data_IF_679937508431
#
_entry.id   IF_679937508431
#
_cell.length_a   1.000
_cell.length_b   1.000
_cell.length_c   1.000
_cell.angle_alpha   90.00
_cell.angle_beta   90.00
_cell.angle_gamma   90.00
#
_symmetry.space_group_name_H-M   'P 1'
#
loop_
_entity.id
_entity.type
_entity.pdbx_description
1 polymer ?
#
# COMPACT_ATOMS: atom_id res chain seq x y z
N UNK A 1 11.08 9.61 -10.45
CA UNK A 1 10.01 9.63 -8.89
C UNK A 1 10.54 8.46 -8.13
N UNK A 2 10.65 8.64 -6.69
CA UNK A 2 10.55 7.61 -5.79
C UNK A 2 9.61 7.62 -4.53
N UNK A 3 9.03 6.93 -4.20
CA UNK A 3 7.81 6.56 -3.24
C UNK A 3 8.20 5.18 -2.78
N UNK A 4 7.40 4.98 -1.52
CA UNK A 4 7.70 4.29 -0.52
C UNK A 4 5.86 3.64 -0.17
N UNK A 5 6.00 1.94 -0.27
CA UNK A 5 5.07 1.47 0.43
C UNK A 5 4.98 1.12 1.57
N UNK A 6 4.28 1.38 2.90
CA UNK A 6 4.24 0.46 4.08
C UNK A 6 2.69 -0.20 4.64
N UNK A 7 3.13 -0.95 4.98
CA UNK A 7 1.43 -1.63 5.29
C UNK A 7 1.37 -2.28 6.91
N UNK A 8 0.53 -2.51 6.99
CA UNK A 8 -0.04 -3.34 8.35
C UNK A 8 0.88 -2.80 9.54
N UNK A 9 0.50 -1.56 9.83
CA UNK A 9 0.43 -0.58 11.13
C UNK A 9 0.48 -1.24 12.32
N UNK A 10 -0.99 -1.30 12.21
CA UNK A 10 -1.21 -1.55 13.59
C UNK A 10 -1.51 -0.79 14.81
N UNK A 11 -1.70 0.55 14.66
CA UNK A 11 -1.75 1.39 15.75
C UNK A 11 -3.02 0.44 16.46
N UNK A 12 -2.27 0.78 17.90
CA UNK A 12 -2.98 0.22 18.89
C UNK A 12 -3.33 -0.92 19.00
N UNK A 13 -2.61 -1.84 18.26
CA UNK A 13 -2.67 -3.33 19.10
C UNK A 13 -1.95 -3.34 20.52
N UNK A 14 -2.73 -4.17 21.03
CA UNK A 14 -2.27 -4.50 22.44
C UNK A 14 -1.04 -5.52 22.83
N UNK A 15 -0.45 -5.37 23.60
CA UNK A 15 0.81 -6.13 23.98
C UNK A 15 1.87 -6.05 23.05
N UNK A 16 2.26 -4.64 22.02
CA UNK A 16 2.89 -4.41 20.94
C UNK A 16 3.41 -3.11 21.65
N UNK A 17 4.61 -2.70 21.08
CA UNK A 17 5.54 -1.39 20.98
C UNK A 17 4.62 -0.56 19.79
N UNK A 18 3.99 -0.73 19.11
CA UNK A 18 2.98 0.24 18.17
C UNK A 18 3.33 1.54 18.14
N UNK A 19 3.47 2.06 19.07
CA UNK A 19 3.72 3.66 19.33
C UNK A 19 5.07 3.72 18.83
N UNK A 20 6.22 2.70 19.00
CA UNK A 20 7.52 3.19 18.75
C UNK A 20 8.02 2.28 17.03
N UNK A 21 6.64 1.35 16.51
CA UNK A 21 6.76 0.75 15.10
C UNK A 21 6.68 2.29 14.56
N UNK A 22 5.35 2.36 14.81
CA UNK A 22 5.72 4.28 14.22
C UNK A 22 6.58 5.27 14.36
N UNK A 23 7.46 5.45 15.47
CA UNK A 23 8.39 6.26 15.43
C UNK A 23 9.45 6.10 14.32
N UNK A 24 9.59 4.77 14.72
CA UNK A 24 10.75 3.86 14.26
C UNK A 24 10.09 4.38 12.63
N UNK A 25 9.26 3.72 11.51
CA UNK A 25 8.85 3.74 10.60
C UNK A 25 9.32 5.62 10.00
N UNK A 26 8.89 6.60 10.97
CA UNK A 26 8.82 8.11 10.57
C UNK A 26 10.10 8.55 10.65
N UNK A 27 10.82 7.96 11.33
CA UNK A 27 12.27 8.39 11.54
C UNK A 27 12.61 8.12 10.14
N UNK A 28 12.61 6.05 9.96
CA UNK A 28 13.43 5.49 8.56
C UNK A 28 12.62 6.42 6.78
N UNK A 29 11.94 7.04 7.39
CA UNK A 29 11.04 7.58 6.25
C UNK A 29 11.80 9.17 6.04
N UNK A 30 11.66 9.85 7.08
CA UNK A 30 12.60 11.12 7.34
C UNK A 30 13.79 11.16 6.42
N UNK A 31 14.29 10.14 7.38
CA UNK A 31 15.92 9.80 7.07
C UNK A 31 15.89 9.40 5.31
N UNK A 32 14.96 8.42 4.84
CA UNK A 32 15.12 8.43 3.52
C UNK A 32 15.23 9.50 2.48
N UNK A 33 14.31 10.32 2.58
CA UNK A 33 13.57 11.59 2.07
C UNK A 33 14.88 12.76 1.87
N UNK A 34 15.38 12.58 3.41
CA UNK A 34 16.52 13.43 3.07
C UNK A 34 18.14 13.00 2.63
N UNK A 35 17.92 11.67 2.32
CA UNK A 35 19.19 11.37 2.40
C UNK A 35 19.29 11.30 0.24
N UNK A 36 18.00 10.20 -0.04
CA UNK A 36 17.65 10.04 -1.32
C UNK A 36 16.26 10.89 -2.31
N UNK A 37 16.00 11.68 -1.20
CA UNK A 37 14.53 12.22 -1.68
C UNK A 37 13.31 10.87 -1.73
N UNK A 38 12.46 11.67 -1.01
CA UNK A 38 10.48 10.68 -1.29
C UNK A 38 9.73 11.55 -1.74
N UNK A 39 8.92 11.12 -2.94
CA UNK A 39 8.07 11.90 -3.18
C UNK A 39 6.60 11.84 -2.37
N UNK A 40 6.77 10.73 -2.09
CA UNK A 40 5.45 10.10 -0.68
C UNK A 40 5.94 8.91 -0.27
N UNK A 41 4.97 8.65 0.61
CA UNK A 41 4.45 7.63 1.07
C UNK A 41 3.15 7.10 0.93
N UNK A 42 2.84 5.77 0.65
CA UNK A 42 1.68 5.09 0.84
C UNK A 42 1.64 4.20 1.79
N UNK A 43 0.48 4.12 3.04
CA UNK A 43 0.86 3.20 4.08
C UNK A 43 -1.05 2.26 3.32
N UNK A 44 -0.70 1.35 2.76
CA UNK A 44 -1.24 0.14 2.40
C UNK A 44 -2.13 -0.76 3.19
N UNK A 45 -2.95 0.35 4.15
CA UNK A 45 -4.15 -0.56 4.82
C UNK A 45 -3.56 -1.26 6.52
N UNK A 46 -4.29 -1.38 7.21
CA UNK A 46 -4.25 -1.66 8.73
C UNK A 46 -3.75 -0.86 9.37
N UNK A 47 -3.93 0.10 9.30
CA UNK A 47 -3.16 1.65 10.09
C UNK A 47 -3.61 1.77 11.84
N UNK A 48 -4.77 1.12 12.06
CA UNK A 48 -5.34 0.82 13.11
C UNK A 48 -5.72 -0.44 13.56
N UNK A 49 -5.76 -1.07 14.59
CA UNK A 49 -6.07 -2.30 15.02
C UNK A 49 -7.32 -2.06 15.51
N UNK A 50 -8.13 -2.45 14.95
CA UNK A 50 -9.70 -2.88 15.79
C UNK A 50 -10.47 -1.64 16.24
N UNK A 51 -10.01 -0.64 16.41
CA UNK A 51 -10.90 0.05 17.19
C UNK A 51 -10.57 1.75 16.42
N UNK A 52 -11.58 1.73 15.74
CA UNK A 52 -11.82 3.51 15.00
C UNK A 52 -11.70 4.29 15.69
N UNK A 53 -11.72 4.28 16.67
CA UNK A 53 -11.26 5.77 17.56
C UNK A 53 -9.84 6.10 17.59
N UNK A 54 -9.13 5.27 17.10
CA UNK A 54 -8.08 5.98 17.29
C UNK A 54 -7.14 6.55 15.98
N UNK A 55 -8.03 6.28 14.87
CA UNK A 55 -7.57 6.89 13.72
C UNK A 55 -7.09 8.16 13.64
N UNK A 56 -7.53 9.13 14.45
CA UNK A 56 -7.13 10.41 14.76
C UNK A 56 -6.07 10.32 15.58
N UNK A 57 -5.87 9.57 16.29
CA UNK A 57 -4.35 9.76 17.31
C UNK A 57 -3.20 8.88 16.36
N UNK A 58 -3.69 7.91 15.26
CA UNK A 58 -2.68 7.59 14.29
C UNK A 58 -2.80 8.74 12.95
N UNK A 59 -3.44 9.57 12.87
CA UNK A 59 -3.21 10.75 11.82
C UNK A 59 -2.35 11.79 12.30
N UNK A 60 -2.13 11.52 14.25
CA UNK A 60 -1.74 12.64 14.53
C UNK A 60 -0.29 12.44 14.39
N UNK A 61 0.04 11.07 14.51
CA UNK A 61 1.49 10.67 14.86
C UNK A 61 2.02 10.46 13.48
N UNK A 62 1.59 10.28 12.65
CA UNK A 62 1.64 10.00 10.93
C UNK A 62 2.19 11.68 10.47
N UNK A 63 1.84 12.79 11.04
CA UNK A 63 1.97 13.95 10.89
C UNK A 63 3.40 14.68 10.74
N UNK A 64 4.30 14.03 11.75
CA UNK A 64 5.69 14.32 11.60
C UNK A 64 6.05 13.46 10.55
N UNK A 65 5.52 13.06 9.83
CA UNK A 65 6.26 12.96 8.07
C UNK A 65 6.60 14.17 7.36
N UNK A 66 7.83 14.15 7.19
CA UNK A 66 8.31 14.76 6.21
C UNK A 66 7.86 14.87 4.62
N UNK A 67 6.95 14.04 4.72
CA UNK A 67 6.29 13.40 2.99
C UNK A 67 5.03 13.65 3.23
N UNK A 68 4.34 14.20 1.75
CA UNK A 68 3.13 14.04 1.67
C UNK A 68 3.01 12.27 1.64
N UNK A 69 1.89 12.11 2.13
CA UNK A 69 0.91 10.48 2.33
C UNK A 69 -0.17 10.29 1.82
N UNK A 70 -0.52 8.99 1.67
CA UNK A 70 -1.70 8.74 1.38
C UNK A 70 -2.05 7.17 1.87
N UNK A 71 -3.24 7.07 2.25
CA UNK A 71 -3.78 5.56 2.76
C UNK A 71 -4.71 5.20 1.93
N UNK A 72 -4.64 3.73 1.83
CA UNK A 72 -5.92 2.91 1.96
C UNK A 72 -6.42 1.97 3.50
N UNK A 73 -7.88 1.38 3.07
CA UNK A 73 -8.50 0.94 4.45
C UNK A 73 -8.14 -0.44 4.33
N UNK A 74 -7.55 -1.03 5.23
CA UNK A 74 -7.70 -2.24 5.53
C UNK A 74 -8.81 -2.65 6.38
N UNK A 75 -8.68 -4.37 6.54
CA UNK A 75 -9.89 -4.96 7.23
C UNK A 75 -10.21 -4.71 9.08
N UNK A 76 -8.67 -4.59 9.41
CA UNK A 76 -8.14 -3.79 11.16
C UNK A 76 -8.99 -2.47 11.15
N UNK A 77 -8.62 -1.71 10.04
CA UNK A 77 -9.23 0.00 10.54
C UNK A 77 -10.87 -0.45 10.99
N UNK A 78 -11.61 -1.42 10.50
CA UNK A 78 -13.47 -0.95 11.16
C UNK A 78 -14.11 0.38 10.67
N UNK A 79 -13.66 1.55 9.79
CA UNK A 79 -13.58 2.68 10.37
C UNK A 79 -15.02 2.78 8.86
N UNK A 80 -15.67 3.81 9.14
CA UNK A 80 -17.00 3.54 8.65
C UNK A 80 -16.66 5.05 7.05
N UNK A 81 -17.58 4.97 6.41
CA UNK A 81 -16.97 5.44 5.11
C UNK A 81 -16.82 7.39 5.06
N UNK A 82 -18.27 7.86 5.88
CA UNK A 82 -18.29 9.28 6.35
C UNK A 82 -16.84 9.74 7.39
N UNK A 83 -16.44 8.48 7.99
CA UNK A 83 -15.55 9.10 9.23
C UNK A 83 -14.09 8.94 8.36
N UNK A 84 -13.62 7.76 7.02
CA UNK A 84 -13.16 7.88 6.72
C UNK A 84 -12.58 9.39 5.73
N UNK A 85 -13.67 9.38 5.20
CA UNK A 85 -13.61 10.01 4.19
C UNK A 85 -13.91 12.15 5.11
N UNK A 86 -13.94 12.17 6.13
CA UNK A 86 -14.14 13.14 7.08
C UNK A 86 -12.26 13.14 7.88
N UNK A 87 -11.64 12.45 7.76
CA UNK A 87 -10.17 12.14 8.08
C UNK A 87 -9.15 12.57 7.18
N UNK A 88 -9.53 11.82 6.08
CA UNK A 88 -8.52 11.94 4.92
C UNK A 88 -8.44 12.81 3.78
N UNK A 89 -10.27 13.38 3.41
CA UNK A 89 -10.60 14.23 2.22
C UNK A 89 -11.18 13.55 1.24
N UNK A 90 -10.52 12.38 1.36
CA UNK A 90 -11.32 11.55 -0.04
C UNK A 90 -11.71 10.36 0.27
N UNK A 91 -12.22 9.45 -0.92
CA UNK A 91 -13.45 8.34 -0.23
C UNK A 91 -11.95 6.95 -0.12
N UNK A 92 -12.52 5.85 0.77
CA UNK A 92 -11.69 4.19 0.59
C UNK A 92 -11.30 4.01 -0.66
N UNK A 93 -12.07 4.24 -2.12
CA UNK A 93 -11.92 4.01 -3.67
C UNK A 93 -11.32 5.50 -3.88
N UNK A 94 -10.00 5.37 -4.47
CA UNK A 94 -10.02 6.71 -5.14
C UNK A 94 -8.45 7.21 -5.84
N UNK A 95 -8.01 7.73 -6.59
CA UNK A 95 -7.04 7.82 -7.44
C UNK A 95 -6.33 9.21 -7.40
N UNK A 96 -5.13 9.67 -7.56
CA UNK A 96 -4.46 10.45 -8.10
C UNK A 96 -3.64 10.45 -8.87
N UNK A 97 -2.46 11.42 -10.01
CA UNK A 97 -1.47 11.54 -10.75
C UNK A 97 -0.50 12.22 -9.61
N UNK A 98 0.70 11.75 -10.59
CA UNK A 98 1.95 12.53 -10.22
C UNK A 98 2.47 12.11 -11.30
N UNK A 99 2.91 13.82 -12.26
CA UNK A 99 3.61 13.68 -13.25
C UNK A 99 2.81 12.55 -14.56
N UNK A 100 3.58 11.54 -14.83
CA UNK A 100 3.15 11.20 -15.70
C UNK A 100 2.69 9.35 -15.32
N UNK A 101 2.60 9.16 -14.52
CA UNK A 101 2.02 8.21 -13.50
C UNK A 101 0.59 8.06 -12.44
N UNK A 102 -0.14 7.17 -12.46
CA UNK A 102 -1.48 7.10 -11.91
C UNK A 102 -1.25 6.06 -10.68
N UNK A 103 -1.86 6.54 -9.44
CA UNK A 103 -2.09 5.52 -8.53
C UNK A 103 -3.94 5.38 -8.17
N UNK A 104 -4.27 4.48 -8.37
CA UNK A 104 -5.44 3.93 -7.94
C UNK A 104 -5.04 3.24 -6.66
N UNK A 105 -6.45 3.15 -5.95
CA UNK A 105 -6.45 2.50 -4.45
C UNK A 105 -8.11 2.10 -4.49
N UNK A 106 -7.72 1.13 -4.21
CA UNK A 106 -9.01 0.15 -4.29
C UNK A 106 -9.41 -0.53 -3.08
N UNK A 107 -10.50 -0.36 -2.60
CA UNK A 107 -11.12 -0.42 -1.03
C UNK A 107 -11.12 -2.62 -1.44
N UNK A 108 -11.07 -3.25 -0.27
CA UNK A 108 -10.74 -4.44 -0.06
C UNK A 108 -11.58 -5.17 0.97
N UNK A 109 -11.98 -4.02 1.99
CA UNK A 109 -12.25 -4.53 3.33
C UNK A 109 -13.65 -3.35 3.45
N UNK A 110 -14.88 -3.69 4.49
CA UNK A 110 -16.17 -2.82 4.74
C UNK A 110 -15.46 -2.54 6.27
N UNK A 111 -16.61 -1.58 6.62
CA UNK A 111 -16.76 -1.22 8.05
C UNK A 111 -16.94 -1.93 9.06
N UNK A 112 -17.11 -3.34 8.58
CA UNK A 112 -17.03 -4.64 10.06
C UNK A 112 -15.79 -5.37 9.72
N UNK A 113 -14.89 -4.77 8.97
CA UNK A 113 -13.19 -6.00 8.49
C UNK A 113 -13.97 -6.99 7.44
N UNK A 114 -14.58 -7.38 6.95
CA UNK A 114 -15.32 -8.43 5.92
C UNK A 114 -14.48 -8.28 4.24
N UNK A 115 -13.53 -8.85 4.19
CA UNK A 115 -13.07 -9.04 2.97
C UNK A 115 -14.09 -9.03 2.01
N UNK A 116 -14.14 -8.11 1.21
CA UNK A 116 -14.28 -7.62 -0.65
C UNK A 116 -13.82 -7.47 -1.60
N UNK A 117 -13.92 -7.60 -2.62
CA UNK A 117 -13.36 -7.57 -3.69
C UNK A 117 -13.63 -6.07 -4.11
N UNK A 118 -12.53 -5.54 -4.96
CA UNK A 118 -12.60 -4.21 -5.16
C UNK A 118 -13.48 -4.11 -6.36
N UNK A 119 -14.27 -2.57 -6.26
CA UNK A 119 -15.65 -2.67 -6.84
C UNK A 119 -14.89 -2.29 -8.51
N UNK A 120 -15.00 -3.18 -9.34
CA UNK A 120 -14.74 -3.54 -10.56
C UNK A 120 -14.99 -2.45 -11.42
N UNK A 121 -16.05 -2.11 -11.49
CA UNK A 121 -16.62 -1.43 -12.40
C UNK A 121 -16.05 0.45 -12.39
N UNK A 122 -16.04 0.78 -10.85
CA UNK A 122 -15.60 1.88 -10.24
C UNK A 122 -13.87 1.80 -10.97
N UNK A 123 -12.75 0.80 -10.55
CA UNK A 123 -11.59 0.10 -11.20
C UNK A 123 -11.76 0.65 -12.74
N UNK A 124 -12.70 0.26 -13.44
CA UNK A 124 -12.42 0.07 -15.00
C UNK A 124 -12.58 1.49 -15.84
N UNK A 125 -13.28 2.59 -14.67
CA UNK A 125 -13.94 3.97 -14.87
C UNK A 125 -12.38 4.61 -14.68
N UNK A 126 -12.59 4.46 -13.47
CA UNK A 126 -10.42 4.78 -12.98
C UNK A 126 -9.43 4.95 -13.80
N UNK A 127 -9.08 3.52 -14.18
CA UNK A 127 -8.27 3.46 -14.98
C UNK A 127 -8.58 4.31 -15.95
N UNK A 128 -9.41 4.16 -16.95
CA UNK A 128 -10.02 4.80 -18.07
C UNK A 128 -10.02 6.44 -18.09
N UNK A 129 -9.43 7.04 -16.92
CA UNK A 129 -9.69 8.64 -16.69
C UNK A 129 -7.60 8.69 -16.95
N UNK A 130 -7.01 7.27 -16.46
CA UNK A 130 -5.56 7.74 -16.23
C UNK A 130 -4.84 6.61 -18.11
N UNK A 131 -5.41 6.26 -18.87
CA UNK A 131 -5.00 5.93 -19.97
C UNK A 131 -3.88 5.88 -20.69
N UNK A 132 -3.95 7.76 -20.48
CA UNK A 132 -3.09 8.20 -21.47
C UNK A 132 -1.63 8.65 -20.67
N UNK A 133 -1.89 7.73 -19.21
CA UNK A 133 -0.73 7.70 -18.18
C UNK A 133 0.65 7.13 -18.74
N UNK A 134 2.14 7.17 -18.63
CA UNK A 134 2.93 6.03 -18.90
C UNK A 134 2.85 4.76 -17.85
N UNK A 135 2.46 5.62 -16.83
CA UNK A 135 1.81 4.36 -15.56
C UNK A 135 0.95 3.83 -14.58
N UNK A 136 0.40 2.78 -14.47
CA UNK A 136 -0.69 3.15 -13.29
C UNK A 136 0.12 1.79 -12.45
N UNK A 137 -0.18 2.18 -11.39
CA UNK A 137 0.02 1.66 -9.77
C UNK A 137 -0.91 1.29 -8.80
N UNK A 138 -1.40 0.18 -9.11
CA UNK A 138 -2.67 -0.54 -8.10
C UNK A 138 -2.39 -0.49 -6.81
N UNK A 139 -2.96 0.01 -5.42
CA UNK A 139 -3.31 -0.61 -4.58
C UNK A 139 -4.25 -0.77 -3.72
N UNK A 140 -4.20 -2.24 -2.99
CA UNK A 140 -5.39 -3.23 -2.48
C UNK A 140 -4.55 -3.73 -1.44
N UNK A 141 -5.16 -3.20 -0.42
CA UNK A 141 -5.01 -3.92 0.80
C UNK A 141 -4.98 -5.57 1.01
N UNK A 142 -5.89 -6.12 0.55
CA UNK A 142 -5.97 -7.25 0.13
C UNK A 142 -5.78 -8.28 -0.87
N UNK A 143 -5.03 -9.21 -1.25
CA UNK A 143 -4.63 -9.57 -2.85
C UNK A 143 -6.04 -10.33 -3.31
N UNK A 144 -6.34 -9.33 -4.45
CA UNK A 144 -7.74 -10.42 -5.65
C UNK A 144 -7.56 -11.41 -5.73
N UNK A 145 -6.80 -12.52 -5.25
CA UNK A 145 -6.57 -13.96 -6.41
C UNK A 145 -6.37 -14.37 -3.95
N UNK A 146 -6.56 -16.08 -4.39
CA UNK A 146 -6.36 -16.87 -3.52
C UNK A 146 -4.92 -16.94 -3.74
N UNK A 147 -3.92 -16.44 -3.74
CA UNK A 147 -2.59 -16.91 -3.65
C UNK A 147 -2.15 -17.07 -2.48
N UNK A 148 -2.33 -16.87 -1.39
CA UNK A 148 -2.56 -16.77 -0.06
C UNK A 148 -3.80 -17.37 1.07
N UNK A 149 -3.64 -17.96 1.78
CA UNK A 149 -4.77 -18.12 2.72
C UNK A 149 -5.80 -17.29 2.90
N UNK A 150 -5.37 -15.99 3.44
CA UNK A 150 -6.06 -14.44 3.05
C UNK A 150 -6.45 -13.66 2.47
N UNK A 151 -6.00 -14.19 1.20
CA UNK A 151 -6.27 -13.70 -0.50
C UNK A 151 -8.33 -14.35 -0.37
N UNK A 152 -8.20 -13.19 -1.74
CA UNK A 152 -9.83 -13.45 -2.37
C UNK A 152 -10.20 -13.64 -3.39
N UNK A 153 -11.25 -14.30 -4.17
CA UNK A 153 -11.16 -14.41 -5.74
C UNK A 153 -11.84 -13.13 -6.04
N UNK A 154 -11.12 -12.32 -6.25
CA UNK A 154 -11.77 -11.50 -7.64
C UNK A 154 -11.70 -11.42 -8.95
N UNK A 155 -12.41 -12.81 -10.00
CA UNK A 155 -11.65 -13.19 -11.07
C UNK A 155 -11.70 -11.78 -11.85
N UNK A 156 -13.10 -11.18 -11.86
CA UNK A 156 -12.85 -9.65 -12.93
C UNK A 156 -12.29 -8.80 -12.52
N UNK A 157 -11.84 -8.65 -11.23
CA UNK A 157 -10.41 -6.88 -11.19
C UNK A 157 -9.46 -7.96 -11.66
N UNK A 158 -9.03 -9.54 -11.77
CA UNK A 158 -7.79 -9.86 -12.14
C UNK A 158 -7.69 -9.60 -13.57
N UNK A 159 -8.36 -10.16 -14.61
CA UNK A 159 -9.33 -10.21 -15.40
C UNK A 159 -8.75 -8.25 -16.37
N UNK A 160 -9.17 -7.40 -15.35
CA UNK A 160 -9.51 -6.38 -15.53
C UNK A 160 -7.56 -5.41 -15.78
N UNK A 161 -7.04 -6.13 -14.41
CA UNK A 161 -5.85 -5.56 -14.93
C UNK A 161 -4.68 -6.24 -16.17
N UNK A 162 -4.86 -7.54 -15.93
CA UNK A 162 -4.65 -8.23 -17.08
C UNK A 162 -4.64 -7.81 -18.38
N UNK A 163 -5.78 -7.06 -18.96
CA UNK A 163 -6.29 -6.54 -20.07
C UNK A 163 -6.05 -5.56 -19.92
N UNK A 164 -5.09 -4.59 -19.30
CA UNK A 164 -4.78 -3.02 -18.71
C UNK A 164 -3.43 -3.08 -19.01
N UNK A 165 -2.99 -2.71 -20.43
CA UNK A 165 -1.20 -2.61 -20.74
C UNK A 165 -0.27 -1.79 -19.95
N UNK A 166 -0.87 -0.68 -19.52
CA UNK A 166 -0.35 0.69 -18.72
C UNK A 166 -0.80 0.14 -17.13
N UNK A 167 -1.49 -0.83 -16.61
CA UNK A 167 -0.80 -1.07 -14.85
C UNK A 167 0.75 -1.82 -15.21
N UNK A 168 1.17 -1.03 -14.19
CA UNK A 168 2.75 -1.49 -13.80
C UNK A 168 2.81 -2.68 -12.91
N UNK A 169 2.27 -2.04 -11.39
CA UNK A 169 2.27 -3.66 -10.75
C UNK A 169 0.79 -3.16 -10.00
N UNK A 170 0.81 -4.26 -8.90
CA UNK A 170 0.11 -4.01 -7.95
C UNK A 170 0.57 -4.66 -6.47
N UNK A 171 0.25 -3.47 -5.35
CA UNK A 171 0.50 -3.90 -3.92
C UNK A 171 -0.31 -4.25 -3.48
N UNK A 172 0.33 -5.33 -2.15
CA UNK A 172 -1.20 -5.77 -1.41
C UNK A 172 -0.33 -5.81 0.16
N UNK A 173 -1.01 -5.48 1.06
CA UNK A 173 -0.31 -5.41 2.38
C UNK A 173 -1.21 -6.67 2.73
N UNK A 174 -1.56 -6.90 3.82
CA UNK A 174 -2.78 -8.20 5.12
C UNK A 174 -1.52 -9.44 5.20
N UNK A 175 -0.55 -9.86 4.15
CA UNK A 175 -0.64 -11.07 4.66
C UNK A 175 1.01 -10.59 5.07
N UNK A 176 0.83 -10.64 6.47
CA UNK A 176 2.76 -10.24 7.44
C UNK A 176 3.45 -10.89 7.10
N UNK A 177 3.60 -12.15 6.66
CA UNK A 177 4.26 -13.21 6.57
C UNK A 177 4.51 -13.13 5.20
N UNK A 178 4.45 -12.31 4.02
CA UNK A 178 4.81 -12.54 2.86
C UNK A 178 5.35 -10.80 2.19
N UNK A 179 6.42 -10.88 2.17
CA UNK A 179 7.33 -9.87 0.90
C UNK A 179 7.76 -10.26 -0.13
N UNK A 180 7.13 -11.08 -0.56
CA UNK A 180 7.53 -11.97 -2.21
C UNK A 180 6.84 -10.76 -3.46
N UNK A 181 7.57 -11.33 -4.23
CA UNK A 181 6.26 -10.83 -5.42
C UNK A 181 5.73 -12.07 -6.37
N UNK A 182 4.87 -11.98 -6.48
CA UNK A 182 4.01 -12.85 -7.29
C UNK A 182 3.90 -12.32 -8.82
N UNK A 183 4.24 -12.96 -9.57
CA UNK A 183 3.77 -12.62 -11.23
C UNK A 183 2.41 -13.48 -12.06
N UNK A 184 2.01 -12.60 -12.31
CA UNK A 184 0.42 -13.03 -13.25
C UNK A 184 0.34 -12.68 -14.20
N UNK A 185 0.77 -13.44 -15.75
CA UNK A 185 0.11 -12.93 -16.31
C UNK A 185 1.82 -12.56 -16.58
N UNK A 186 0.78 -10.83 -17.04
CA UNK A 186 2.27 -9.48 -16.94
C UNK A 186 2.75 -8.69 -15.60
N UNK A 187 1.73 -9.03 -15.06
CA UNK A 187 1.78 -8.28 -13.85
C UNK A 187 2.48 -8.53 -12.37
N UNK A 188 3.06 -7.90 -11.89
CA UNK A 188 3.67 -8.24 -10.87
C UNK A 188 2.87 -7.44 -9.61
N UNK A 189 2.46 -8.90 -8.35
CA UNK A 189 2.12 -8.19 -7.02
C UNK A 189 2.66 -8.40 -6.37
N UNK A 190 2.77 -7.44 -5.79
CA UNK A 190 4.01 -6.83 -4.29
C UNK A 190 3.17 -7.24 -3.06
N UNK A 191 3.60 -7.86 -2.49
CA UNK A 191 3.46 -8.57 -1.13
C UNK A 191 4.07 -7.45 -0.01
N UNK A 192 4.23 -6.24 0.45
CA UNK A 192 4.82 -5.35 1.18
C UNK A 192 5.01 -5.80 2.86
N UNK A 193 4.57 -7.00 2.94
CA UNK A 193 5.51 -6.91 4.47
C UNK A 193 3.98 -6.36 5.67
N UNK A 194 5.51 -5.62 6.56
CA UNK A 194 4.36 -5.21 7.81
C UNK A 194 5.76 -4.13 8.37
N UNK A 195 5.23 -3.33 9.00
CA UNK A 195 5.68 -2.21 9.78
C UNK A 195 5.53 -2.38 11.04
N UNK A 196 4.17 -2.56 11.45
CA UNK A 196 4.00 -3.01 12.84
C UNK A 196 3.13 -4.24 13.01
N UNK A 197 2.54 -4.46 14.09
CA UNK A 197 2.25 -5.90 14.15
C UNK A 197 2.97 -6.87 15.20
N UNK A 198 2.29 -7.99 15.77
CA UNK A 198 3.26 -9.12 16.59
C UNK A 198 3.45 -10.24 15.79
N UNK A 199 2.61 -10.32 14.26
CA UNK A 199 3.39 -11.39 13.62
C UNK A 199 4.10 -10.91 12.64
N UNK A 200 4.15 -12.00 11.70
CA UNK A 200 5.07 -12.21 10.08
C UNK A 200 6.07 -12.28 10.47
N UNK A 201 6.72 -11.38 8.93
CA UNK A 201 8.19 -11.64 8.76
C UNK A 201 8.81 -11.42 10.10
N UNK A 202 10.19 -12.16 10.31
CA UNK A 202 10.82 -11.66 11.39
C UNK A 202 11.40 -10.08 11.50
N UNK A 203 11.37 -9.81 10.72
CA UNK A 203 12.03 -7.76 10.69
C UNK A 203 10.73 -7.16 10.34
N UNK A 204 10.62 -5.64 10.63
CA UNK A 204 9.99 -4.72 10.20
C UNK A 204 10.21 -3.95 9.23
N UNK A 205 9.62 -3.52 7.73
CA UNK A 205 10.45 -3.12 6.91
C UNK A 205 8.92 -2.42 6.14
N UNK A 206 9.59 -2.02 5.01
CA UNK A 206 8.87 -1.21 4.04
C UNK A 206 9.46 -1.57 2.35
N UNK A 207 8.66 -1.50 1.37
CA UNK A 207 8.52 -1.06 0.15
C UNK A 207 9.07 0.02 -0.55
N UNK A 208 10.04 0.15 -1.26
CA UNK A 208 10.73 1.69 -1.72
C UNK A 208 10.31 1.28 -3.89
N UNK A 209 9.96 2.19 -4.53
CA UNK A 209 9.57 1.90 -5.17
C UNK A 209 10.29 3.41 -6.31
N UNK A 210 11.29 3.10 -6.89
CA UNK A 210 12.35 4.20 -7.85
C UNK A 210 11.77 4.21 -9.36
N UNK A 211 11.16 4.90 -9.58
CA UNK A 211 11.50 5.48 -11.30
C UNK A 211 12.03 6.65 -11.84
N UNK A 212 13.11 5.59 -13.14
CA UNK A 212 13.74 6.25 -13.94
C UNK A 212 13.41 7.17 -14.75
N UNK A 213 14.26 8.03 -15.20
CA UNK A 213 13.73 8.88 -16.49
C UNK A 213 13.87 8.50 -17.87
N UNK A 214 14.23 7.45 -17.71
CA UNK A 214 14.00 6.50 -18.91
C UNK A 214 12.55 5.77 -18.78
N UNK A 215 11.93 5.70 -18.48
CA UNK A 215 10.97 5.39 -17.91
C UNK A 215 11.01 3.53 -17.00
N UNK A 216 12.02 3.39 -17.41
CA UNK A 216 12.76 1.92 -16.02
C UNK A 216 12.22 1.82 -14.51
N UNK A 217 12.26 1.17 -14.16
CA UNK A 217 11.34 1.17 -12.60
C UNK A 217 11.76 0.03 -11.70
N UNK A 218 12.38 0.24 -10.51
CA UNK A 218 12.29 -1.02 -9.63
C UNK A 218 11.94 -1.15 -8.21
N UNK A 219 11.47 -2.05 -7.58
CA UNK A 219 10.96 -1.92 -6.16
C UNK A 219 11.40 -2.77 -5.99
N UNK A 220 11.93 -3.16 -4.16
CA UNK A 220 12.28 -3.92 -3.47
C UNK A 220 11.66 -3.64 -2.05
N UNK A 221 11.65 -4.47 -1.23
CA UNK A 221 11.82 -4.70 0.19
C UNK A 221 12.91 -4.60 0.89
N UNK A 222 12.62 -3.89 1.84
CA UNK A 222 13.50 -2.58 2.53
C UNK A 222 13.64 -3.12 4.04
N UNK A 223 14.65 -3.36 4.73
CA UNK A 223 14.79 -3.60 6.14
C UNK A 223 15.52 -2.44 6.55
N UNK A 224 15.08 -1.80 7.24
CA UNK A 224 15.59 -0.34 7.62
C UNK A 224 17.04 -0.75 8.99
N UNK A 225 16.52 -1.82 9.53
CA UNK A 225 17.86 -2.23 10.66
C UNK A 225 18.80 -3.16 10.19
N UNK A 226 19.00 -3.40 8.69
CA UNK A 226 20.06 -4.93 8.45
C UNK A 226 19.87 -3.76 6.80
N UNK A 227 20.97 -4.28 6.23
CA UNK A 227 21.35 -4.53 4.60
C UNK A 227 21.62 -6.04 4.41
N UNK A 228 20.95 -6.52 3.29
CA UNK A 228 20.95 -5.66 1.83
C UNK A 228 19.65 -5.68 1.89
N UNK A 229 18.58 -5.09 0.44
CA UNK A 229 18.09 -5.31 0.08
C UNK A 229 17.58 -6.62 -0.49
N UNK A 230 16.11 -6.86 0.49
CA UNK A 230 15.77 -8.56 0.48
C UNK A 230 14.68 -8.94 -0.63
N UNK A 231 14.24 -8.19 -1.49
CA UNK A 231 13.47 -9.00 -2.75
C UNK A 231 13.30 -7.49 -3.38
N UNK A 232 13.57 -7.47 -5.03
CA UNK A 232 13.71 -6.81 -5.59
C UNK A 232 12.73 -6.87 -6.98
N UNK A 233 12.68 -5.78 -7.89
CA UNK A 233 11.84 -6.40 -9.19
C UNK A 233 12.21 -4.73 -9.96
N UNK A 234 12.85 -4.75 -11.22
CA UNK A 234 13.15 -4.34 -12.05
C UNK A 234 11.76 -4.38 -13.23
N UNK A 235 11.19 -3.41 -13.72
CA UNK A 235 10.23 -3.15 -14.65
C UNK A 235 10.62 -2.27 -15.98
N UNK A 236 9.93 -2.10 -17.23
CA UNK A 236 10.31 -0.84 -17.94
C UNK A 236 8.58 -0.56 -18.25
N UNK A 237 8.30 0.69 -18.37
CA UNK A 237 7.52 1.53 -18.26
C UNK A 237 6.88 1.30 -20.02
#
# INVERSE_FOLDING_TARGET
MRFIVASDGHYGQPDTDFKQFHTDLISWVNREKMQKGVDFLFFNGDLIHDDPTLLYDFKNTISNLSVPFYVSRGNHDKVGLDVWQSTWGYPTNHSFAKGEYAFIIGDTSNEKGEYVCPDATWLKTEIAKHKDKKGIFVFLHITPAKWTVNGIECKEVIDLFENTPNIKAIFNGHDHDQDSTKIYGKKPYFFDGHFGGNWGTTYKGYRIVEIYEDSTWQSYQYNPTAAPVLNSFTGKS
#
